data_IF_301801698918
#
_entry.id   IF_301801698918
#
_cell.length_a   1.000
_cell.length_b   1.000
_cell.length_c   1.000
_cell.angle_alpha   90.00
_cell.angle_beta   90.00
_cell.angle_gamma   90.00
#
_symmetry.space_group_name_H-M   'P 1'
#
loop_
_entity.id
_entity.type
_entity.pdbx_description
1 polymer ?
#
# COMPACT_ATOMS: atom_id res chain seq x y z
N UNK A 1 75.43 -19.88 11.18
CA UNK A 1 74.47 -19.61 9.65
C UNK A 1 73.28 -20.16 8.92
N UNK A 2 73.41 -21.93 9.17
CA UNK A 2 73.04 -22.50 8.49
C UNK A 2 71.54 -22.85 9.94
N UNK A 3 71.81 -22.54 10.80
CA UNK A 3 70.75 -22.42 12.14
C UNK A 3 69.25 -21.54 11.73
N UNK A 4 70.22 -20.62 11.29
CA UNK A 4 69.13 -18.92 10.77
C UNK A 4 68.37 -19.50 9.81
N UNK A 5 68.99 -19.75 8.78
CA UNK A 5 68.21 -20.74 7.34
C UNK A 5 66.81 -21.65 7.75
N UNK A 6 67.32 -22.70 8.40
CA UNK A 6 66.47 -23.80 9.08
C UNK A 6 65.28 -22.96 9.64
N UNK A 7 65.36 -22.00 10.71
CA UNK A 7 64.37 -21.58 11.13
C UNK A 7 63.60 -20.69 10.35
N UNK A 8 64.18 -20.40 9.34
CA UNK A 8 63.11 -19.32 8.57
C UNK A 8 62.34 -20.05 7.47
N UNK A 9 62.79 -21.29 7.23
CA UNK A 9 62.63 -22.33 6.37
C UNK A 9 61.18 -22.86 7.22
N UNK A 10 61.36 -23.08 8.62
CA UNK A 10 60.29 -23.81 9.23
C UNK A 10 58.77 -23.03 9.55
N UNK A 11 59.33 -20.98 9.88
CA UNK A 11 58.75 -20.23 9.94
C UNK A 11 57.30 -19.91 8.76
N UNK A 12 57.99 -19.75 7.19
CA UNK A 12 57.54 -20.48 5.72
C UNK A 12 56.56 -21.59 5.91
N UNK A 13 57.19 -22.81 5.90
CA UNK A 13 55.96 -23.96 6.47
C UNK A 13 55.13 -23.68 7.16
N UNK A 14 55.22 -23.51 8.17
CA UNK A 14 54.46 -23.12 9.31
C UNK A 14 52.97 -22.08 9.04
N UNK A 15 53.56 -20.83 8.22
CA UNK A 15 52.94 -20.13 7.60
C UNK A 15 52.21 -20.28 6.56
N UNK A 16 52.40 -21.06 5.64
CA UNK A 16 51.98 -21.45 4.00
C UNK A 16 50.40 -22.49 4.93
N UNK A 17 50.54 -23.02 5.98
CA UNK A 17 49.51 -23.85 6.51
C UNK A 17 48.42 -22.80 6.97
N UNK A 18 49.14 -21.87 7.75
CA UNK A 18 48.24 -21.15 8.16
C UNK A 18 46.92 -20.03 7.09
N UNK A 19 47.59 -20.36 6.12
CA UNK A 19 47.33 -19.49 5.19
C UNK A 19 46.44 -19.58 3.85
N UNK A 20 46.80 -21.29 4.09
CA UNK A 20 45.78 -22.16 3.23
C UNK A 20 44.30 -22.40 4.56
N UNK A 21 44.44 -22.28 5.90
CA UNK A 21 42.91 -22.28 7.20
C UNK A 21 42.48 -20.89 6.57
N UNK A 22 42.99 -19.74 6.66
CA UNK A 22 42.85 -18.60 6.47
C UNK A 22 41.93 -18.48 5.42
N UNK A 23 42.34 -18.75 4.21
CA UNK A 23 41.63 -18.45 3.00
C UNK A 23 40.25 -19.20 3.46
N UNK A 24 40.24 -20.59 3.27
CA UNK A 24 38.96 -21.02 3.52
C UNK A 24 38.23 -20.74 4.34
N UNK A 25 38.49 -20.12 6.05
CA UNK A 25 37.90 -18.99 6.36
C UNK A 25 36.92 -17.96 6.14
N UNK A 26 38.22 -17.47 5.33
CA UNK A 26 37.63 -16.17 4.48
C UNK A 26 36.78 -16.59 3.32
N UNK A 27 36.81 -17.81 3.10
CA UNK A 27 35.67 -18.21 1.77
C UNK A 27 34.90 -18.51 2.22
N UNK A 28 34.29 -19.20 3.55
CA UNK A 28 33.00 -19.19 4.14
C UNK A 28 32.50 -18.56 4.43
N UNK A 29 33.68 -17.49 5.56
CA UNK A 29 32.62 -15.67 5.77
C UNK A 29 32.17 -14.99 4.42
N UNK A 30 32.70 -15.41 3.58
CA UNK A 30 32.25 -14.37 2.20
C UNK A 30 30.78 -14.90 1.44
N UNK A 31 30.96 -16.13 1.76
CA UNK A 31 29.99 -17.24 1.35
C UNK A 31 28.56 -16.76 1.83
N UNK A 32 29.08 -16.82 3.47
CA UNK A 32 27.72 -16.96 4.31
C UNK A 32 27.44 -15.37 4.14
N UNK A 33 28.32 -14.66 3.94
CA UNK A 33 27.72 -12.82 3.82
C UNK A 33 27.14 -12.70 3.02
N UNK A 34 27.53 -13.00 1.84
CA UNK A 34 26.32 -12.69 0.55
C UNK A 34 25.67 -12.93 0.46
N UNK A 35 24.96 -14.69 0.90
CA UNK A 35 23.97 -15.37 1.26
C UNK A 35 23.05 -14.52 1.92
N UNK A 36 23.39 -13.77 3.20
CA UNK A 36 22.82 -13.17 4.35
C UNK A 36 22.33 -12.01 3.53
N UNK A 37 23.31 -11.01 3.12
CA UNK A 37 22.85 -10.33 1.99
C UNK A 37 21.72 -10.25 1.11
N UNK A 38 21.65 -11.60 0.04
CA UNK A 38 20.41 -11.73 -1.15
C UNK A 38 19.31 -11.72 0.10
N UNK A 39 19.78 -12.95 0.98
CA UNK A 39 18.18 -13.52 2.22
C UNK A 39 17.42 -12.09 2.48
N UNK A 40 18.20 -10.63 3.29
CA UNK A 40 17.57 -9.57 3.61
C UNK A 40 17.08 -8.51 2.50
N UNK A 41 18.08 -9.01 1.20
CA UNK A 41 17.12 -7.95 0.25
C UNK A 41 15.66 -8.56 -0.01
N UNK A 42 15.71 -10.23 -0.09
CA UNK A 42 14.59 -10.64 -0.98
C UNK A 42 13.44 -10.08 -0.03
N UNK A 43 13.81 -10.64 1.39
CA UNK A 43 12.99 -10.71 2.58
C UNK A 43 12.34 -9.10 2.69
N UNK A 44 13.13 -7.91 2.47
CA UNK A 44 12.50 -6.64 2.22
C UNK A 44 11.68 -6.23 0.70
N UNK A 45 11.96 -6.60 -0.15
CA UNK A 45 11.25 -7.16 -1.31
C UNK A 45 9.86 -7.59 -0.70
N UNK A 46 9.74 -8.91 0.00
CA UNK A 46 8.45 -9.40 0.51
C UNK A 46 7.69 -8.80 1.75
N UNK A 47 8.26 -7.94 2.11
CA UNK A 47 7.73 -7.22 3.41
C UNK A 47 7.32 -5.87 2.56
N UNK A 48 8.01 -5.00 1.70
CA UNK A 48 7.35 -3.95 0.81
C UNK A 48 6.13 -4.49 0.19
N UNK A 49 6.11 -5.87 -0.89
CA UNK A 49 5.06 -6.32 -1.28
C UNK A 49 3.73 -6.58 -0.85
N UNK A 50 4.01 -7.33 0.65
CA UNK A 50 3.18 -7.46 1.67
C UNK A 50 2.11 -6.17 2.05
N UNK A 51 2.92 -4.96 2.24
CA UNK A 51 2.92 -3.95 2.38
C UNK A 51 1.88 -2.71 1.74
N UNK A 52 1.96 -3.12 0.44
CA UNK A 52 1.49 -2.39 -1.13
C UNK A 52 0.42 -3.11 -1.00
N UNK A 53 0.32 -4.81 -0.87
CA UNK A 53 -1.05 -5.54 -1.37
C UNK A 53 -1.60 -5.28 0.48
N UNK A 54 -1.72 -4.90 1.34
CA UNK A 54 -2.15 -4.66 2.55
C UNK A 54 -2.77 -3.06 2.19
N UNK A 55 -2.16 -2.00 1.88
CA UNK A 55 -2.53 -0.97 1.35
C UNK A 55 -3.82 -0.97 -0.18
N UNK A 56 -3.70 -1.80 -0.94
CA UNK A 56 -4.60 -2.35 -2.16
C UNK A 56 -5.41 -2.72 -1.26
N UNK A 57 -5.82 -3.75 -0.22
CA UNK A 57 -6.55 -4.13 -0.14
C UNK A 57 -7.70 -3.35 0.55
N UNK A 58 -6.90 -2.66 1.42
CA UNK A 58 -7.56 -0.78 2.51
C UNK A 58 -8.64 -0.13 1.33
N UNK A 59 -7.73 0.01 0.40
CA UNK A 59 -8.08 0.85 -0.90
C UNK A 59 -9.48 0.09 -1.36
N UNK A 60 -9.52 -1.38 -1.41
CA UNK A 60 -10.60 -1.76 -2.68
C UNK A 60 -11.94 -1.63 -1.35
N UNK A 61 -11.63 -1.79 -0.39
CA UNK A 61 -12.44 -2.05 0.80
C UNK A 61 -13.40 -0.38 1.14
N UNK A 62 -12.35 0.90 1.37
CA UNK A 62 -12.89 1.69 1.38
C UNK A 62 -13.85 2.14 0.07
N UNK A 63 -13.53 2.16 -0.95
CA UNK A 63 -14.05 2.04 -2.29
C UNK A 63 -15.56 1.38 -2.11
N UNK A 64 -15.04 -0.10 -1.72
CA UNK A 64 -16.59 -0.66 -2.11
C UNK A 64 -17.45 0.10 -1.22
N UNK A 65 -17.16 0.74 0.18
CA UNK A 65 -18.08 1.29 1.32
C UNK A 65 -18.62 2.32 0.71
N UNK A 66 -17.77 3.17 0.20
CA UNK A 66 -18.25 4.91 -0.59
C UNK A 66 -19.08 4.27 -1.67
N UNK A 67 -18.75 3.41 -2.46
CA UNK A 67 -19.80 2.91 -3.90
C UNK A 67 -21.12 2.67 -2.54
N UNK A 68 -21.16 1.88 -2.24
CA UNK A 68 -22.20 1.70 -1.26
C UNK A 68 -22.90 2.78 -0.31
N UNK A 69 -22.31 3.92 -0.11
CA UNK A 69 -23.27 4.75 0.28
C UNK A 69 -23.44 5.68 -0.77
N UNK A 70 -22.98 6.00 -1.99
CA UNK A 70 -23.63 6.54 -2.25
C UNK A 70 -24.85 5.81 -3.58
N UNK A 71 -24.74 4.22 -3.63
CA UNK A 71 -25.63 3.85 -4.08
C UNK A 71 -26.96 3.73 -3.06
N UNK A 72 -26.84 3.37 -1.80
CA UNK A 72 -28.05 3.82 -0.65
C UNK A 72 -28.31 5.08 -1.10
N UNK A 73 -27.77 6.52 -1.12
CA UNK A 73 -28.35 7.49 -0.88
C UNK A 73 -29.49 7.82 -2.20
N UNK A 74 -28.42 7.08 -3.64
CA UNK A 74 -29.48 7.16 -4.77
C UNK A 74 -30.97 6.68 -4.77
N UNK A 75 -31.21 5.45 -3.54
CA UNK A 75 -32.33 5.42 -4.04
C UNK A 75 -33.49 5.52 -3.17
N UNK A 76 -34.56 5.53 -4.01
CA UNK A 76 -36.06 6.42 -3.51
C UNK A 76 -37.12 5.75 -2.13
N UNK A 77 -36.34 4.44 -1.91
CA UNK A 77 -36.71 3.78 -0.59
C UNK A 77 -35.31 3.15 0.37
N UNK A 78 -34.72 4.35 0.26
CA UNK A 78 -33.09 4.17 1.22
C UNK A 78 -32.85 4.04 2.75
N UNK A 79 -33.00 2.68 2.75
CA UNK A 79 -32.24 2.32 4.44
C UNK A 79 -31.99 3.38 5.53
N UNK A 80 -32.38 4.50 5.91
CA UNK A 80 -31.98 5.57 6.76
C UNK A 80 -30.50 5.21 7.79
N UNK A 81 -30.96 3.81 8.22
CA UNK A 81 -30.17 3.29 9.45
C UNK A 81 -28.86 2.97 8.94
N UNK A 82 -28.86 2.30 7.65
CA UNK A 82 -28.01 1.95 6.75
C UNK A 82 -27.02 2.97 5.79
N UNK A 83 -27.92 4.42 5.43
CA UNK A 83 -27.25 5.17 5.19
C UNK A 83 -25.97 5.94 6.50
N UNK A 84 -27.31 6.35 7.34
CA UNK A 84 -26.47 6.83 8.62
C UNK A 84 -24.73 6.06 8.89
N UNK A 85 -25.09 4.69 8.99
CA UNK A 85 -24.13 3.35 9.18
C UNK A 85 -22.79 4.31 8.28
N UNK A 86 -23.01 4.12 6.83
CA UNK A 86 -21.96 4.44 6.12
C UNK A 86 -21.30 5.57 5.76
N UNK A 87 -22.10 6.93 6.52
CA UNK A 87 -22.18 8.01 6.68
C UNK A 87 -20.91 8.52 7.87
N UNK A 88 -21.18 7.71 8.81
CA UNK A 88 -20.22 7.82 10.04
C UNK A 88 -19.19 6.67 10.06
N UNK A 89 -19.06 5.69 9.20
CA UNK A 89 -18.16 4.95 9.12
C UNK A 89 -17.27 5.60 8.31
N UNK A 90 -17.59 6.67 7.33
CA UNK A 90 -16.69 7.46 6.55
C UNK A 90 -15.91 8.58 6.90
N UNK A 91 -17.18 8.99 8.55
CA UNK A 91 -16.35 9.92 7.92
C UNK A 91 -15.06 9.90 9.50
N UNK A 92 -14.62 8.72 9.81
CA UNK A 92 -14.13 8.22 10.91
C UNK A 92 -12.46 8.50 10.37
N UNK A 93 -12.45 8.35 8.94
CA UNK A 93 -11.66 7.74 8.17
C UNK A 93 -10.95 8.98 7.14
N UNK A 94 -11.95 9.37 6.88
CA UNK A 94 -12.14 10.41 5.50
C UNK A 94 -11.43 12.01 6.36
N UNK A 95 -10.46 12.87 5.72
CA UNK A 95 -9.86 14.07 5.85
C UNK A 95 -11.57 14.68 6.12
N UNK A 96 -11.28 16.11 6.88
CA UNK A 96 -12.26 16.97 7.09
C UNK A 96 -12.64 17.74 6.05
N UNK A 97 -12.08 17.87 4.74
CA UNK A 97 -12.56 18.27 3.55
C UNK A 97 -13.44 17.89 2.76
N UNK A 98 -13.28 16.46 2.83
CA UNK A 98 -14.00 15.58 2.28
C UNK A 98 -15.41 15.26 2.99
N UNK A 99 -15.14 15.27 4.33
CA UNK A 99 -16.61 15.08 5.12
C UNK A 99 -17.50 15.94 4.95
N UNK A 100 -16.88 17.10 5.20
CA UNK A 100 -17.76 18.50 4.59
C UNK A 100 -18.70 18.45 3.42
N UNK A 101 -17.62 17.92 2.49
CA UNK A 101 -18.23 17.70 1.05
C UNK A 101 -19.15 16.91 1.09
N UNK A 102 -19.00 15.38 1.85
CA UNK A 102 -19.80 14.49 1.67
C UNK A 102 -21.02 14.53 1.76
N UNK A 103 -20.98 15.19 3.37
CA UNK A 103 -22.26 15.57 4.59
C UNK A 103 -23.36 16.44 3.38
N UNK A 104 -22.50 17.67 2.93
CA UNK A 104 -23.58 18.58 2.05
C UNK A 104 -24.63 18.29 0.81
N UNK A 105 -24.04 17.02 0.35
CA UNK A 105 -24.33 16.02 -0.70
C UNK A 105 -25.30 15.24 -0.28
N UNK A 106 -25.10 14.60 0.98
CA UNK A 106 -25.86 13.47 1.50
C UNK A 106 -27.49 14.45 1.94
N UNK A 107 -27.03 15.96 2.93
CA UNK A 107 -28.21 16.61 3.48
C UNK A 107 -28.65 17.77 2.52
N UNK A 108 -28.78 17.14 1.07
CA UNK A 108 -28.65 18.69 -0.39
C UNK A 108 -28.72 19.65 -0.07
N UNK A 109 -27.79 19.85 0.91
CA UNK A 109 -27.34 21.51 0.85
C UNK A 109 -27.50 21.98 -0.31
N UNK A 110 -28.27 23.44 -0.54
CA UNK A 110 -28.22 24.18 -1.28
C UNK A 110 -26.50 24.56 -2.19
N UNK A 111 -26.36 24.11 -3.40
CA UNK A 111 -25.11 24.32 -3.94
C UNK A 111 -23.94 23.23 -3.78
N UNK A 112 -24.60 22.08 -3.12
CA UNK A 112 -24.25 21.14 -2.79
C UNK A 112 -23.42 20.34 -4.09
N UNK A 113 -22.06 19.30 -3.77
CA UNK A 113 -21.47 18.58 -4.83
C UNK A 113 -22.94 17.78 -5.42
N UNK A 114 -22.36 17.77 -7.23
CA UNK A 114 -22.97 15.90 -7.16
C UNK A 114 -22.38 15.10 -7.09
N UNK A 115 -23.34 13.93 -6.41
CA UNK A 115 -22.34 12.79 -6.24
C UNK A 115 -21.15 12.03 -6.68
N UNK A 116 -20.93 12.79 -8.67
CA UNK A 116 -20.17 12.44 -9.36
C UNK A 116 -18.83 13.02 -9.09
N UNK A 117 -18.70 14.52 -8.97
CA UNK A 117 -18.20 15.05 -7.91
C UNK A 117 -17.09 14.54 -6.50
N UNK A 118 -18.19 14.14 -5.97
CA UNK A 118 -17.53 13.72 -4.80
C UNK A 118 -16.67 12.85 -4.84
N UNK A 119 -17.15 11.68 -5.79
CA UNK A 119 -16.46 10.21 -6.19
C UNK A 119 -15.43 10.32 -6.93
N UNK A 120 -15.32 11.61 -7.54
CA UNK A 120 -14.17 12.29 -8.23
C UNK A 120 -13.17 12.15 -7.47
N UNK A 121 -13.23 13.23 -6.31
CA UNK A 121 -12.31 13.62 -5.11
C UNK A 121 -12.05 12.37 -4.37
N UNK A 122 -12.89 11.52 -4.08
CA UNK A 122 -12.61 10.49 -2.94
C UNK A 122 -11.34 9.70 -3.85
N UNK A 123 -12.21 9.25 -5.15
CA UNK A 123 -11.09 8.70 -6.00
C UNK A 123 -9.29 9.34 -5.99
N UNK A 124 -9.26 10.14 -6.08
CA UNK A 124 -8.02 11.22 -5.33
C UNK A 124 -7.48 11.25 -4.14
N UNK A 125 -8.05 10.90 -3.18
CA UNK A 125 -8.00 10.62 -2.34
C UNK A 125 -7.29 9.57 -1.92
N UNK A 126 -8.29 8.41 -2.65
CA UNK A 126 -7.81 6.92 -2.30
C UNK A 126 -6.45 6.74 -3.31
N UNK A 127 -6.39 6.99 -4.81
CA UNK A 127 -5.43 6.48 -5.50
C UNK A 127 -4.17 7.84 -6.03
N UNK A 128 -4.32 8.63 -5.16
CA UNK A 128 -3.38 9.97 -5.68
C UNK A 128 -3.95 10.84 -6.90
N UNK A 129 -3.30 12.11 -7.01
CA UNK A 129 -3.59 13.04 -8.14
C UNK A 129 -3.58 12.62 -9.11
N UNK A 130 -2.35 11.97 -9.37
CA UNK A 130 -2.51 11.44 -10.71
C UNK A 130 -3.29 10.44 -11.56
N UNK A 131 -4.67 10.16 -11.15
CA UNK A 131 -5.53 9.65 -10.98
C UNK A 131 -6.95 10.03 -11.10
N UNK A 132 -6.88 11.06 -11.26
CA UNK A 132 -7.95 11.89 -11.40
C UNK A 132 -8.56 12.06 -12.56
N UNK A 133 -9.98 11.89 -12.24
CA UNK A 133 -10.69 11.76 -13.23
C UNK A 133 -12.03 12.98 -13.97
N UNK A 134 -12.75 13.29 -14.64
CA UNK A 134 -13.86 14.00 -15.13
C UNK A 134 -14.83 13.34 -14.69
N UNK A 135 -15.54 13.84 -13.47
CA UNK A 135 -16.96 13.50 -13.05
C UNK A 135 -18.01 12.78 -13.65
N UNK A 136 -17.76 13.90 -15.07
CA UNK A 136 -18.74 13.00 -16.32
C UNK A 136 -18.29 11.97 -17.09
N UNK A 137 -17.15 11.66 -16.47
CA UNK A 137 -16.85 10.66 -17.19
C UNK A 137 -17.50 8.85 -16.08
N UNK A 138 -17.77 9.12 -15.49
CA UNK A 138 -18.12 8.49 -13.78
C UNK A 138 -19.63 8.11 -14.80
N UNK A 139 -19.93 6.65 -14.72
CA UNK A 139 -21.00 5.95 -15.26
C UNK A 139 -22.42 5.78 -14.28
N UNK A 140 -23.39 6.30 -14.38
CA UNK A 140 -24.43 5.83 -13.63
C UNK A 140 -25.44 5.50 -14.13
N UNK A 141 -25.84 4.64 -13.67
CA UNK A 141 -27.08 3.59 -14.49
C UNK A 141 -28.49 3.96 -13.50
N UNK A 142 -29.09 4.99 -13.69
CA UNK A 142 -30.51 5.09 -12.79
C UNK A 142 -31.43 4.02 -13.08
N UNK A 143 -32.00 3.59 -11.81
CA UNK A 143 -33.15 2.14 -11.62
C UNK A 143 -34.74 2.77 -12.59
N UNK A 144 -34.33 2.07 -13.94
CA UNK A 144 -35.42 2.48 -14.77
C UNK A 144 -36.93 2.28 -13.75
N UNK A 145 -37.31 2.33 -13.02
CA UNK A 145 -38.25 2.17 -12.12
C UNK A 145 -38.53 3.89 -11.40
N UNK A 146 -37.53 4.43 -11.43
CA UNK A 146 -37.28 5.53 -11.10
C UNK A 146 -37.70 7.02 -11.84
N UNK A 147 -37.68 6.18 -13.24
CA UNK A 147 -38.01 7.37 -14.38
C UNK A 147 -39.06 7.77 -15.27
N UNK A 148 -40.47 6.46 -13.80
CA UNK A 148 -41.75 6.81 -14.85
C UNK A 148 -42.31 7.74 -13.70
N UNK A 149 -41.91 9.10 -13.73
CA UNK A 149 -42.79 10.12 -12.76
C UNK A 149 -42.56 11.17 -13.28
#
# INVERSE_FOLDING_TARGET
MIDFFVSILEWILKASGFFGVFLIALKLGLATFFTKIIEFRIELEKDKKLEDYKIDQLIKLKADMIAELILEFNKKNGDSNRLNKLAFDASLWLPKNLVEMMTKMLIKEPNAPHYKQVLAEFRVHLLGENERISPESIAHFPDPSQNNM
#
